data_IF_810754876522
#
_entry.id   IF_810754876522
#
_cell.length_a   1.000
_cell.length_b   1.000
_cell.length_c   1.000
_cell.angle_alpha   90.00
_cell.angle_beta   90.00
_cell.angle_gamma   90.00
#
_symmetry.space_group_name_H-M   'P 1'
#
loop_
_entity.id
_entity.type
_entity.pdbx_description
1 polymer ?
#
# COMPACT_ATOMS: atom_id res chain seq x y z
N UNK A 1 3.96 2.04 15.15
CA UNK A 1 4.12 0.64 14.11
C UNK A 1 5.40 0.63 14.32
N UNK A 2 5.79 -0.88 14.55
CA UNK A 2 7.44 -1.10 14.25
C UNK A 2 7.50 -2.78 13.46
N UNK A 3 7.65 -2.23 12.04
CA UNK A 3 7.28 -3.35 10.99
C UNK A 3 8.90 -4.32 11.13
N UNK A 4 9.56 -3.80 12.10
CA UNK A 4 10.51 -5.02 11.92
C UNK A 4 10.53 -6.43 13.13
N UNK A 5 9.10 -5.83 13.80
CA UNK A 5 8.21 -7.12 14.34
C UNK A 5 7.30 -7.80 13.80
N UNK A 6 6.74 -6.63 12.72
CA UNK A 6 5.19 -7.57 12.09
C UNK A 6 4.99 -6.76 10.50
N UNK A 7 4.18 -7.22 9.63
CA UNK A 7 4.32 -6.98 8.63
C UNK A 7 2.98 -5.63 8.74
N UNK A 8 3.06 -4.73 7.81
CA UNK A 8 2.10 -3.85 7.46
C UNK A 8 0.89 -4.55 7.11
N UNK A 9 -0.14 -3.88 7.73
CA UNK A 9 -1.51 -4.25 6.90
C UNK A 9 -1.64 -4.35 5.26
N UNK A 10 -2.41 -5.37 5.01
CA UNK A 10 -2.63 -6.14 3.40
C UNK A 10 -3.35 -5.23 2.67
N UNK A 11 -2.52 -5.25 1.47
CA UNK A 11 -3.07 -3.90 0.31
C UNK A 11 -4.50 -4.18 0.53
N UNK A 12 -5.26 -5.39 0.48
CA UNK A 12 -6.78 -5.29 0.27
C UNK A 12 -7.85 -5.24 1.47
N UNK A 13 -6.98 -4.36 2.51
CA UNK A 13 -7.36 -4.07 3.97
C UNK A 13 -8.26 -2.72 3.52
N UNK A 14 -9.28 -2.30 3.26
CA UNK A 14 -9.95 -0.98 3.13
C UNK A 14 -10.36 0.14 3.86
N UNK A 15 -9.75 -0.18 5.59
CA UNK A 15 -10.34 0.35 6.20
C UNK A 15 -9.57 1.84 6.10
N UNK A 16 -9.08 2.76 5.27
CA UNK A 16 -8.76 3.76 4.89
C UNK A 16 -9.09 4.07 3.70
N UNK A 17 -10.20 5.07 3.42
CA UNK A 17 -10.77 5.87 2.57
C UNK A 17 -11.44 4.69 1.25
N UNK A 18 -11.25 3.40 1.56
CA UNK A 18 -12.24 2.19 1.00
C UNK A 18 -10.75 2.29 0.05
N UNK A 19 -9.28 2.81 0.30
CA UNK A 19 -8.58 2.72 -1.19
C UNK A 19 -7.24 1.20 -0.62
N UNK A 20 -7.62 0.61 -1.88
CA UNK A 20 -6.43 -0.22 -2.15
C UNK A 20 -5.25 0.19 -1.91
N UNK A 21 -4.20 -1.12 -0.57
CA UNK A 21 -3.11 -0.43 -0.18
C UNK A 21 -2.89 0.97 0.61
N UNK A 22 -3.61 1.69 0.83
CA UNK A 22 -4.22 2.69 1.82
C UNK A 22 -3.51 2.39 3.28
N UNK A 23 -4.18 1.43 3.53
CA UNK A 23 -4.48 1.00 4.82
C UNK A 23 -2.34 0.50 4.73
N UNK A 24 -1.93 -0.61 3.91
CA UNK A 24 -1.08 -0.63 4.24
C UNK A 24 0.18 0.57 4.46
N UNK A 25 -0.19 1.35 3.48
CA UNK A 25 0.76 2.73 3.06
C UNK A 25 0.65 3.78 4.53
N UNK A 26 -0.72 3.63 5.12
CA UNK A 26 -0.80 4.28 6.72
C UNK A 26 0.34 3.25 7.43
N UNK A 27 0.53 2.20 7.61
CA UNK A 27 1.16 1.68 8.77
C UNK A 27 2.95 1.96 8.23
N UNK A 28 2.79 1.97 7.17
CA UNK A 28 4.67 1.99 6.19
C UNK A 28 4.76 3.61 6.87
N UNK A 29 3.77 4.65 6.86
CA UNK A 29 4.43 6.01 7.12
C UNK A 29 4.35 5.95 8.78
N UNK A 30 3.79 5.18 9.59
CA UNK A 30 3.82 5.34 10.89
C UNK A 30 5.25 4.85 11.00
N UNK A 31 5.49 3.66 10.56
CA UNK A 31 6.38 3.14 10.67
C UNK A 31 7.81 4.07 10.62
N UNK A 32 7.63 4.33 9.15
CA UNK A 32 9.03 5.61 8.83
C UNK A 32 8.87 6.76 9.85
N UNK A 33 7.86 7.16 10.47
CA UNK A 33 7.80 8.33 11.04
C UNK A 33 8.65 8.22 12.27
N UNK A 34 8.75 6.77 13.10
CA UNK A 34 9.22 6.29 13.92
C UNK A 34 10.38 4.99 13.74
N UNK A 35 11.28 5.60 13.12
CA UNK A 35 12.44 4.77 12.06
C UNK A 35 12.23 3.55 12.43
N UNK A 36 11.10 2.79 12.29
CA UNK A 36 10.65 1.06 12.63
C UNK A 36 10.23 0.64 11.08
N UNK A 37 10.77 1.17 10.17
CA UNK A 37 10.34 0.77 8.80
C UNK A 37 11.03 -0.93 8.07
N UNK A 38 12.25 -0.79 9.00
CA UNK A 38 12.82 -2.33 8.65
C UNK A 38 12.92 -2.35 7.90
N UNK A 39 12.56 -3.71 6.28
CA UNK A 39 12.85 -4.12 5.27
C UNK A 39 12.12 -3.42 3.65
N UNK A 40 10.83 -2.71 4.85
CA UNK A 40 9.61 -1.49 3.67
C UNK A 40 9.92 -0.80 3.37
N UNK A 41 9.84 -0.15 2.24
CA UNK A 41 10.35 1.14 2.04
C UNK A 41 8.23 2.07 1.78
N UNK A 42 8.09 3.34 1.90
CA UNK A 42 7.62 4.14 2.51
C UNK A 42 7.87 5.34 0.97
N UNK A 43 6.27 6.07 0.58
CA UNK A 43 6.17 6.92 -0.18
C UNK A 43 6.95 6.66 -1.63
N UNK A 44 7.48 7.57 -2.18
CA UNK A 44 8.02 7.47 -3.11
C UNK A 44 9.00 6.51 -3.97
N UNK A 45 9.55 6.04 -3.07
CA UNK A 45 10.64 5.15 -3.06
C UNK A 45 10.03 3.34 -3.04
N UNK A 46 8.50 3.37 -2.97
CA UNK A 46 7.79 2.17 -3.08
C UNK A 46 6.56 2.46 -4.34
N UNK A 47 6.69 1.76 -5.62
CA UNK A 47 6.18 1.76 -6.53
C UNK A 47 4.53 1.74 -6.22
N UNK A 48 3.93 0.95 -5.15
CA UNK A 48 2.29 0.87 -5.28
C UNK A 48 1.96 2.12 -3.95
N UNK A 49 3.16 2.60 -2.95
CA UNK A 49 2.81 3.70 -2.47
C UNK A 49 2.40 5.42 -3.17
N UNK A 50 3.80 4.91 -4.39
CA UNK A 50 3.74 6.08 -5.58
C UNK A 50 2.35 6.10 -6.44
N UNK A 51 1.48 5.54 -6.57
CA UNK A 51 0.46 5.11 -7.45
C UNK A 51 -0.71 5.92 -6.64
N UNK A 52 -0.61 5.30 -5.18
CA UNK A 52 -1.89 6.01 -4.63
C UNK A 52 -1.56 7.26 -4.35
N UNK A 53 -0.43 7.58 -3.63
CA UNK A 53 -0.33 9.64 -3.31
C UNK A 53 -0.67 10.34 -4.87
N UNK A 54 -0.05 10.03 -6.17
CA UNK A 54 -0.57 10.46 -7.24
C UNK A 54 -2.03 10.66 -7.28
N UNK A 55 -2.23 9.04 -7.22
CA UNK A 55 -4.09 9.60 -6.90
C UNK A 55 -4.66 10.21 -6.48
N UNK A 56 -4.00 10.50 -5.24
CA UNK A 56 -4.73 11.32 -4.31
C UNK A 56 -4.35 12.65 -4.36
N UNK A 57 -3.13 12.69 -4.84
CA UNK A 57 -2.45 14.54 -5.18
C UNK A 57 -2.08 14.65 -3.90
N UNK A 58 -1.89 13.92 -3.11
CA UNK A 58 -0.74 14.08 -1.68
C UNK A 58 0.57 13.60 -1.79
N UNK A 59 1.35 14.25 -1.32
CA UNK A 59 2.90 14.50 -1.10
C UNK A 59 2.79 13.65 -0.07
N UNK A 60 3.67 12.87 -0.27
CA UNK A 60 4.54 11.29 0.22
C UNK A 60 4.83 12.15 1.92
N UNK A 61 5.65 13.79 2.01
CA UNK A 61 5.38 14.33 3.29
C UNK A 61 4.49 14.53 4.32
N UNK A 62 3.65 15.49 3.08
CA UNK A 62 2.16 15.97 4.02
C UNK A 62 1.51 14.39 4.30
N UNK A 63 1.41 13.36 3.92
CA UNK A 63 0.68 12.28 4.26
C UNK A 63 1.59 11.54 5.97
N UNK A 64 2.82 11.75 6.25
CA UNK A 64 3.09 11.33 7.09
C UNK A 64 2.63 11.84 8.04
N UNK A 65 2.76 13.47 7.82
CA UNK A 65 2.46 14.10 8.81
C UNK A 65 1.36 13.83 9.04
N UNK A 66 0.39 13.66 8.27
CA UNK A 66 -1.04 13.51 8.90
C UNK A 66 -1.16 12.38 9.81
N UNK A 67 -0.56 11.20 9.20
CA UNK A 67 -0.57 10.25 10.01
C UNK A 67 -0.21 9.98 11.30
N UNK A 68 0.76 11.14 11.57
CA UNK A 68 1.99 11.81 12.91
C UNK A 68 0.86 12.36 14.11
N UNK A 69 -0.47 12.78 13.19
CA UNK A 69 -1.41 13.30 13.88
C UNK A 69 -2.72 12.55 14.46
N UNK A 70 -3.26 12.05 13.25
CA UNK A 70 -4.43 11.52 12.71
C UNK A 70 -4.36 9.98 13.71
N UNK A 71 -5.41 9.59 13.92
CA UNK A 71 -5.99 8.08 14.32
C UNK A 71 -6.39 8.05 12.79
N UNK A 72 -6.82 6.54 12.82
CA UNK A 72 -7.37 5.69 11.28
C UNK A 72 -8.36 6.55 10.97
N UNK A 73 -9.45 6.61 12.26
CA UNK A 73 -10.88 7.29 11.68
C UNK A 73 -10.66 8.59 11.33
N UNK A 74 -10.09 9.86 12.15
CA UNK A 74 -10.28 10.49 11.55
C UNK A 74 -9.16 10.88 10.36
N UNK A 75 -7.94 10.10 9.98
CA UNK A 75 -7.03 9.84 8.51
C UNK A 75 -8.37 9.39 7.52
N UNK A 76 -9.10 8.61 7.60
CA UNK A 76 -10.11 8.26 6.93
C UNK A 76 -10.87 9.62 6.06
N UNK A 77 -10.94 10.35 7.01
CA UNK A 77 -12.17 11.82 6.80
C UNK A 77 -10.92 12.54 5.96
N UNK A 78 -9.73 12.44 6.45
CA UNK A 78 -8.92 13.72 6.25
C UNK A 78 -8.33 13.36 4.64
N UNK A 79 -8.28 12.17 4.32
CA UNK A 79 -7.66 11.53 2.57
C UNK A 79 -8.95 11.68 1.68
N UNK A 80 -10.01 11.57 2.48
CA UNK A 80 -11.01 11.99 1.64
C UNK A 80 -11.69 12.94 1.54
N UNK A 81 -11.42 13.94 2.27
CA UNK A 81 -12.11 15.39 1.92
C UNK A 81 -10.44 16.44 0.79
N UNK A 82 -8.88 15.52 1.07
CA UNK A 82 -8.05 16.57 0.56
C UNK A 82 -8.30 15.95 -0.87
N UNK A 83 -7.98 14.21 -1.53
CA UNK A 83 -8.26 14.05 -2.34
C UNK A 83 -9.41 14.42 -3.21
N UNK A 84 -10.14 14.72 -3.12
CA UNK A 84 -11.93 15.29 -3.83
C UNK A 84 -12.37 13.78 -4.45
N UNK A 85 -11.94 12.96 -4.49
CA UNK A 85 -11.95 11.74 -5.62
C UNK A 85 -13.51 10.74 -5.07
N UNK A 86 -14.18 10.91 -5.85
CA UNK A 86 -15.53 10.16 -5.87
C UNK A 86 -15.43 8.32 -5.93
N UNK A 87 -16.35 8.28 -5.27
CA UNK A 87 -16.42 6.80 -5.18
C UNK A 87 -16.03 5.92 -6.35
N UNK A 88 -17.03 6.25 -7.71
CA UNK A 88 -16.45 5.47 -8.68
C UNK A 88 -15.02 5.35 -8.98
N UNK A 89 -14.58 6.82 -9.05
CA UNK A 89 -12.91 7.21 -9.08
C UNK A 89 -11.91 5.86 -8.09
N UNK A 90 -12.65 5.94 -7.41
CA UNK A 90 -11.49 5.29 -5.61
C UNK A 90 -12.16 3.86 -6.76
N UNK A 91 -13.33 3.40 -6.65
CA UNK A 91 -13.45 1.69 -7.61
C UNK A 91 -12.77 1.43 -8.57
N UNK A 92 -12.34 2.71 -9.79
CA UNK A 92 -11.69 2.42 -10.90
C UNK A 92 -10.30 1.77 -10.21
N UNK A 93 -9.75 3.02 -9.38
CA UNK A 93 -8.52 2.66 -9.59
C UNK A 93 -8.09 1.11 -8.34
N UNK A 94 -8.89 0.94 -7.62
CA UNK A 94 -9.02 -0.03 -7.04
C UNK A 94 -9.08 -1.47 -7.88
N UNK A 95 -9.96 -1.17 -8.33
CA UNK A 95 -9.89 -2.65 -10.10
C UNK A 95 -9.39 -2.95 -10.66
N UNK A 96 -8.16 -1.53 -11.15
CA UNK A 96 -7.34 -1.74 -11.61
C UNK A 96 -6.39 -2.30 -11.33
N UNK A 97 -5.51 -1.49 -10.32
CA UNK A 97 -4.36 -2.18 -9.46
C UNK A 97 -4.94 -3.58 -9.22
N UNK A 98 -6.29 -3.83 -8.70
CA UNK A 98 -5.89 -5.60 -8.18
C UNK A 98 -5.43 -6.77 -9.18
N UNK A 99 -5.88 -6.20 -10.67
CA UNK A 99 -5.61 -6.94 -12.09
C UNK A 99 -4.53 -6.83 -12.65
N UNK A 100 -3.60 -5.68 -12.03
CA UNK A 100 -1.97 -5.97 -12.42
C UNK A 100 -1.24 -6.45 -12.56
N UNK A 101 -0.52 -7.69 -13.54
CA UNK A 101 0.26 -8.87 -13.19
C UNK A 101 1.49 -7.91 -13.41
N UNK A 102 2.40 -8.76 -13.42
CA UNK A 102 4.10 -8.03 -13.62
C UNK A 102 4.18 -8.21 -15.20
N UNK A 103 4.47 -6.99 -15.27
CA UNK A 103 4.82 -6.18 -16.98
C UNK A 103 6.16 -6.15 -17.15
N UNK A 104 7.41 -6.90 -16.31
CA UNK A 104 8.59 -6.37 -16.86
C UNK A 104 9.41 -7.88 -16.15
N UNK A 105 10.53 -8.25 -16.64
CA UNK A 105 11.24 -9.20 -16.39
C UNK A 105 11.50 -9.36 -14.54
N UNK A 106 12.27 -7.65 -14.20
CA UNK A 106 11.93 -7.72 -12.45
C UNK A 106 11.13 -7.84 -11.87
N UNK A 107 9.97 -7.51 -12.18
CA UNK A 107 8.52 -7.91 -11.38
C UNK A 107 8.63 -9.12 -11.28
N UNK A 108 8.18 -9.99 -12.46
CA UNK A 108 8.10 -11.18 -13.17
C UNK A 108 9.07 -12.35 -11.83
N UNK A 109 10.30 -11.86 -11.43
CA UNK A 109 11.23 -12.11 -10.81
C UNK A 109 11.11 -11.70 -9.22
N UNK A 110 10.43 -10.81 -9.23
CA UNK A 110 9.96 -10.33 -7.36
C UNK A 110 8.78 -11.16 -6.92
N UNK A 111 8.01 -11.28 -7.76
CA UNK A 111 6.88 -12.34 -7.77
C UNK A 111 7.38 -13.43 -7.87
N UNK A 112 8.36 -14.37 -7.89
CA UNK A 112 8.75 -15.32 -8.20
C UNK A 112 9.80 -15.74 -6.47
N UNK A 113 10.16 -14.58 -6.37
CA UNK A 113 10.99 -14.69 -4.92
C UNK A 113 9.77 -14.78 -3.73
N UNK A 114 9.06 -13.96 -3.76
CA UNK A 114 7.98 -13.89 -2.97
C UNK A 114 6.99 -15.12 -2.83
N UNK A 115 6.95 -15.73 -4.25
CA UNK A 115 6.40 -16.86 -3.62
C UNK A 115 7.32 -17.88 -3.11
N UNK A 116 8.48 -18.11 -3.32
CA UNK A 116 9.53 -18.69 -2.97
C UNK A 116 9.46 -18.77 -1.30
N UNK A 117 9.13 -17.77 -0.84
CA UNK A 117 9.89 -17.20 0.31
C UNK A 117 8.28 -17.20 1.39
N UNK A 118 7.33 -17.25 0.78
CA UNK A 118 6.02 -17.18 1.69
C UNK A 118 5.51 -18.38 1.44
N UNK A 119 5.13 -18.76 -0.32
CA UNK A 119 3.96 -19.47 -0.47
C UNK A 119 4.66 -20.60 -1.40
N UNK A 120 5.72 -21.35 -1.10
CA UNK A 120 5.94 -21.83 -2.56
C UNK A 120 5.78 -23.27 -2.97
N UNK A 121 4.11 -23.76 -2.78
CA UNK A 121 3.13 -24.49 -3.38
C UNK A 121 2.20 -23.75 -3.88
N UNK A 122 1.95 -22.58 -4.03
CA UNK A 122 0.57 -22.21 -4.26
C UNK A 122 1.14 -21.35 -6.21
N UNK A 123 0.08 -22.03 -6.57
CA UNK A 123 -0.03 -21.87 -8.34
C UNK A 123 -1.10 -20.70 -8.33
N UNK A 124 -2.17 -19.73 -7.79
CA UNK A 124 -3.02 -19.00 -7.78
C UNK A 124 -2.47 -17.36 -7.90
N UNK A 125 -1.21 -17.44 -7.72
CA UNK A 125 -0.82 -16.09 -7.21
C UNK A 125 -0.19 -15.41 -8.84
N UNK A 126 -0.93 -14.60 -9.37
CA UNK A 126 -0.59 -14.15 -10.37
C UNK A 126 -0.33 -12.42 -10.88
N UNK A 127 -1.13 -11.60 -9.58
CA UNK A 127 -1.22 -10.19 -9.54
C UNK A 127 0.20 -9.89 -8.94
N UNK A 128 0.22 -8.66 -9.35
CA UNK A 128 1.60 -8.20 -8.15
C UNK A 128 1.04 -7.80 -6.76
N UNK A 129 -0.33 -7.31 -6.56
CA UNK A 129 -1.40 -7.56 -5.00
C UNK A 129 -1.13 -8.84 -4.57
N UNK A 130 -1.77 -9.62 -4.94
CA UNK A 130 -1.73 -10.70 -4.35
C UNK A 130 -0.17 -11.28 -3.92
N UNK A 131 0.59 -10.73 -4.50
CA UNK A 131 2.19 -11.14 -4.26
C UNK A 131 2.26 -10.47 -2.93
N UNK A 132 2.06 -9.18 -2.99
CA UNK A 132 2.04 -8.39 -1.48
C UNK A 132 1.19 -8.58 -0.50
N UNK A 133 0.07 -9.49 -0.97
CA UNK A 133 -0.50 -9.85 0.07
C UNK A 133 -0.10 -11.28 1.00
N UNK A 134 1.45 -11.90 0.53
CA UNK A 134 1.83 -12.61 1.36
C UNK A 134 2.71 -12.58 2.51
N UNK A 135 3.13 -11.28 2.63
CA UNK A 135 4.30 -10.95 3.94
C UNK A 135 3.64 -11.22 5.41
#
# INVERSE_FOLDING_TARGET
>A
MNLTKQPPRRPSNLNIAGIVGLARMTDKARAFNNETLGEYLYGGDSGLDRKILDFLSIPDEQFAEAVEEYDDHTLDTWVIAQSTRTISEIEEFNQRELSIEPQTEEYRQRLQDRLAKYAPDRTDIKTVLQSVELD
#
